data_IF_825396049524
#
_entry.id   IF_825396049524
#
_cell.length_a   1.000
_cell.length_b   1.000
_cell.length_c   1.000
_cell.angle_alpha   90.00
_cell.angle_beta   90.00
_cell.angle_gamma   90.00
#
_symmetry.space_group_name_H-M   'P 1'
#
loop_
_entity.id
_entity.type
_entity.pdbx_description
1 polymer ?
#
# COMPACT_ATOMS: atom_id res chain seq x y z
N UNK A 1 26.09 3.00 24.45
CA UNK A 1 25.74 2.64 23.37
C UNK A 1 25.80 3.83 22.08
N UNK A 2 26.45 4.18 21.51
CA UNK A 2 25.85 5.15 20.60
C UNK A 2 25.96 4.60 19.13
N UNK A 3 24.50 4.93 18.68
CA UNK A 3 23.65 4.40 17.68
C UNK A 3 23.75 5.23 16.38
N UNK A 4 23.97 4.74 15.16
CA UNK A 4 24.34 6.01 14.03
C UNK A 4 23.22 4.92 13.11
N UNK A 5 22.17 6.35 12.84
CA UNK A 5 21.22 6.34 11.65
C UNK A 5 22.13 6.31 10.12
N UNK A 6 22.11 5.70 9.03
CA UNK A 6 22.92 5.99 8.08
C UNK A 6 21.91 4.91 6.97
N UNK A 7 21.97 5.82 5.50
CA UNK A 7 21.72 4.62 3.83
C UNK A 7 22.47 3.99 3.65
N UNK A 8 21.69 2.49 3.61
CA UNK A 8 22.47 0.93 3.46
C UNK A 8 23.18 0.99 2.09
N UNK A 9 24.42 0.55 2.06
CA UNK A 9 25.46 0.75 1.30
C UNK A 9 25.27 -0.81 0.17
N UNK A 10 25.58 -1.52 -0.80
CA UNK A 10 24.88 -2.63 -2.03
C UNK A 10 24.98 -3.57 -0.78
N UNK A 11 26.12 -3.60 0.09
CA UNK A 11 26.52 -5.33 0.82
C UNK A 11 25.75 -5.34 1.64
N UNK A 12 25.00 -4.14 2.92
CA UNK A 12 24.19 -3.92 3.59
C UNK A 12 23.11 -4.06 3.27
N UNK A 13 22.73 -3.54 2.29
CA UNK A 13 21.33 -4.08 1.38
C UNK A 13 21.51 -5.58 1.24
N UNK A 14 21.99 -6.08 0.64
CA UNK A 14 22.09 -7.88 0.55
C UNK A 14 22.05 -8.58 2.08
N UNK A 15 23.00 -7.85 3.01
CA UNK A 15 22.88 -8.79 4.36
C UNK A 15 21.64 -8.41 5.09
N UNK A 16 21.04 -7.03 4.84
CA UNK A 16 18.98 -6.73 5.44
C UNK A 16 17.94 -7.69 4.54
N UNK A 17 18.43 -8.20 3.55
CA UNK A 17 17.40 -8.85 2.69
C UNK A 17 17.60 -10.07 3.39
N UNK A 18 18.51 -10.64 3.58
CA UNK A 18 18.79 -11.78 3.88
C UNK A 18 18.56 -12.27 5.64
N UNK A 19 18.59 -11.31 6.05
CA UNK A 19 17.53 -11.07 7.33
C UNK A 19 16.41 -10.92 7.80
N UNK A 20 15.87 -10.33 6.18
CA UNK A 20 14.77 -10.26 6.56
C UNK A 20 13.82 -11.11 5.84
N UNK A 21 14.35 -12.33 5.22
CA UNK A 21 13.88 -13.32 4.31
C UNK A 21 13.23 -13.98 5.82
N UNK A 22 13.51 -14.02 7.31
CA UNK A 22 12.96 -14.84 8.15
C UNK A 22 11.30 -14.79 8.30
N UNK A 23 11.24 -13.32 8.12
CA UNK A 23 9.97 -12.66 8.53
C UNK A 23 8.38 -12.19 7.54
N UNK A 24 9.65 -11.87 5.85
CA UNK A 24 8.80 -11.75 4.36
C UNK A 24 9.15 -12.88 3.77
N UNK A 25 9.89 -13.96 3.31
CA UNK A 25 9.98 -14.72 3.00
C UNK A 25 9.27 -16.00 2.76
N UNK A 26 7.66 -15.87 3.10
CA UNK A 26 6.98 -17.29 3.28
C UNK A 26 6.75 -17.85 1.27
N UNK A 27 5.97 -18.97 1.63
CA UNK A 27 5.97 -19.39 0.24
C UNK A 27 7.44 -19.38 -0.85
N UNK A 28 8.74 -18.70 -0.09
CA UNK A 28 9.60 -18.28 -1.27
C UNK A 28 10.96 -19.04 -0.81
N UNK A 29 11.55 -19.23 -1.71
CA UNK A 29 13.14 -19.97 -1.55
C UNK A 29 13.88 -18.60 -1.17
N UNK A 30 15.06 -18.74 -0.39
CA UNK A 30 16.03 -17.46 -0.44
C UNK A 30 16.46 -16.75 -1.96
N UNK A 31 16.90 -17.33 -2.66
CA UNK A 31 17.49 -16.75 -3.74
C UNK A 31 15.91 -16.38 -4.53
N UNK A 32 14.78 -16.95 -4.38
CA UNK A 32 13.51 -16.40 -4.86
C UNK A 32 13.26 -14.78 -4.36
N UNK A 33 13.41 -14.97 -3.03
CA UNK A 33 13.09 -13.71 -1.89
C UNK A 33 13.88 -12.74 -2.57
N UNK A 34 15.69 -12.81 -2.38
CA UNK A 34 16.72 -11.92 -2.94
C UNK A 34 16.02 -11.29 -4.45
N UNK A 35 15.92 -12.43 -5.02
CA UNK A 35 15.54 -11.34 -6.55
C UNK A 35 14.56 -10.83 -6.47
N UNK A 36 13.20 -11.15 -5.68
CA UNK A 36 12.25 -10.32 -5.43
C UNK A 36 12.27 -8.81 -4.82
N UNK A 37 12.92 -8.90 -3.97
CA UNK A 37 13.34 -7.42 -3.19
C UNK A 37 14.74 -6.63 -4.22
N UNK A 38 15.34 -7.49 -4.70
CA UNK A 38 16.23 -6.46 -5.51
C UNK A 38 15.58 -5.75 -6.99
N UNK A 39 14.71 -6.66 -7.26
CA UNK A 39 13.94 -6.53 -8.63
C UNK A 39 13.23 -4.75 -8.33
N UNK A 40 12.48 -5.34 -7.18
CA UNK A 40 10.95 -4.43 -6.50
C UNK A 40 11.77 -3.10 -6.17
N UNK A 41 13.09 -2.97 -5.63
CA UNK A 41 14.11 -1.45 -4.90
C UNK A 41 14.63 -0.98 -6.40
N UNK A 42 14.87 -1.64 -7.38
CA UNK A 42 15.05 -1.36 -8.57
C UNK A 42 13.97 -0.43 -9.48
N UNK A 43 12.97 -0.44 -9.25
CA UNK A 43 11.85 -0.14 -9.82
C UNK A 43 11.61 1.04 -9.43
N UNK A 44 11.27 2.50 -9.75
CA UNK A 44 11.06 3.76 -9.47
C UNK A 44 9.61 3.16 -8.80
N UNK A 45 9.04 3.68 -7.54
CA UNK A 45 8.33 3.92 -6.28
C UNK A 45 7.35 4.84 -7.34
N UNK A 46 8.03 5.93 -7.42
CA UNK A 46 7.41 7.59 -7.53
C UNK A 46 8.09 8.62 -7.92
N UNK A 47 7.66 9.68 -8.71
CA UNK A 47 8.55 10.80 -9.33
C UNK A 47 10.31 10.17 -9.58
N UNK A 48 10.25 9.61 -10.30
CA UNK A 48 11.37 9.00 -10.61
C UNK A 48 12.82 8.82 -9.68
N UNK A 49 12.15 8.50 -8.37
CA UNK A 49 13.00 8.08 -7.12
C UNK A 49 12.52 6.65 -6.60
N UNK A 50 13.85 5.54 -6.03
CA UNK A 50 13.61 4.80 -5.89
C UNK A 50 13.34 4.16 -4.03
N UNK A 51 13.05 3.27 -4.21
CA UNK A 51 13.05 3.12 -2.23
C UNK A 51 14.78 3.33 -1.56
N UNK A 52 14.97 3.82 -0.60
CA UNK A 52 15.87 3.88 0.19
C UNK A 52 15.85 3.06 1.59
N UNK A 53 16.90 2.43 1.58
CA UNK A 53 17.32 1.66 2.64
C UNK A 53 17.69 2.09 4.17
N UNK A 54 17.18 2.30 4.73
CA UNK A 54 17.94 3.33 6.47
C UNK A 54 18.32 1.84 7.16
N UNK A 55 19.36 1.69 7.96
CA UNK A 55 20.10 1.04 9.01
C UNK A 55 20.36 1.87 10.75
N UNK A 56 19.82 1.16 11.22
CA UNK A 56 20.21 1.61 12.64
C UNK A 56 21.34 0.57 13.35
N UNK A 57 22.30 1.32 13.66
CA UNK A 57 23.74 0.69 13.41
C UNK A 57 24.57 1.01 15.24
N UNK A 58 24.58 -0.35 15.79
CA UNK A 58 25.83 0.40 16.96
C UNK A 58 27.68 0.43 16.60
N UNK A 59 27.97 1.00 17.50
CA UNK A 59 29.55 1.28 17.23
C UNK A 59 30.30 0.13 16.64
N UNK A 60 29.85 -1.24 17.20
CA UNK A 60 30.17 -2.59 16.46
C UNK A 60 29.71 -2.97 15.02
N UNK A 61 29.30 -2.42 14.40
CA UNK A 61 28.56 -2.36 12.82
C UNK A 61 27.51 -3.42 12.75
N UNK A 62 27.17 -3.99 13.98
CA UNK A 62 25.24 -4.62 14.16
C UNK A 62 24.88 -3.55 13.68
N UNK A 63 23.37 -4.42 12.37
CA UNK A 63 22.43 -3.73 12.08
C UNK A 63 21.34 -4.23 13.63
N UNK A 64 20.79 -3.06 14.36
CA UNK A 64 19.60 -3.30 15.02
C UNK A 64 18.79 -3.63 15.03
N UNK A 65 18.05 -2.32 13.88
CA UNK A 65 16.95 -2.08 13.17
C UNK A 65 17.08 -1.25 11.97
N UNK A 66 16.25 -2.02 10.87
CA UNK A 66 16.40 -1.48 9.76
C UNK A 66 14.69 -0.57 9.00
N UNK A 67 14.58 0.16 7.90
CA UNK A 67 13.23 0.43 7.40
C UNK A 67 13.41 0.51 6.12
N UNK A 68 12.75 1.07 5.14
CA UNK A 68 12.36 1.76 3.77
C UNK A 68 11.99 2.57 3.75
N UNK A 69 12.35 3.42 3.21
CA UNK A 69 11.95 4.98 2.60
C UNK A 69 11.30 5.14 0.82
N UNK A 70 10.26 5.53 0.83
CA UNK A 70 9.60 6.08 -0.76
C UNK A 70 8.55 6.99 -0.56
N UNK A 71 9.11 7.93 -1.98
CA UNK A 71 7.91 8.97 -2.17
C UNK A 71 6.49 8.39 -2.22
N UNK A 72 5.61 9.11 -1.45
CA UNK A 72 4.35 8.69 -1.25
C UNK A 72 3.73 9.65 -2.67
N UNK A 73 4.21 11.30 -1.97
CA UNK A 73 3.67 12.10 -3.25
C UNK A 73 5.26 12.84 -2.98
N UNK A 74 5.89 13.11 -4.31
CA UNK A 74 7.06 13.59 -4.61
C UNK A 74 7.91 14.36 -3.16
N UNK A 75 7.81 15.52 -3.15
CA UNK A 75 8.54 15.95 -1.51
C UNK A 75 7.47 16.29 -0.67
N UNK A 76 6.11 16.05 -0.35
CA UNK A 76 5.21 16.29 0.53
C UNK A 76 4.88 15.49 1.47
N UNK A 77 4.90 14.25 0.70
CA UNK A 77 4.22 12.93 1.90
C UNK A 77 5.23 11.70 1.63
N UNK A 78 6.06 10.99 2.23
CA UNK A 78 6.52 10.26 2.46
C UNK A 78 5.93 8.89 3.36
N UNK A 79 6.41 7.48 2.45
CA UNK A 79 6.07 6.66 3.08
C UNK A 79 7.42 5.56 4.14
N UNK A 80 7.15 4.81 4.78
CA UNK A 80 8.11 3.73 5.40
C UNK A 80 7.38 2.71 5.58
N UNK A 81 7.93 1.53 5.09
CA UNK A 81 8.07 0.70 4.46
C UNK A 81 8.80 -0.59 5.52
N UNK A 82 8.78 -1.87 5.46
CA UNK A 82 9.66 -2.96 6.00
C UNK A 82 10.55 -2.77 6.96
N UNK A 83 9.81 -1.99 8.15
CA UNK A 83 10.00 -1.51 9.49
C UNK A 83 10.71 -3.63 10.20
N UNK A 84 11.93 -3.56 10.49
CA UNK A 84 12.85 -5.09 10.84
C UNK A 84 13.46 -4.61 12.06
N UNK A 85 12.99 -5.47 13.04
CA UNK A 85 14.05 -5.49 14.18
C UNK A 85 14.71 -7.14 14.60
N UNK A 86 16.06 -7.65 14.39
CA UNK A 86 16.46 -8.78 14.13
C UNK A 86 16.18 -9.00 15.71
N UNK A 87 15.59 -10.66 15.63
CA UNK A 87 14.89 -11.10 17.18
C UNK A 87 15.73 -10.81 18.12
N UNK A 88 17.12 -11.18 17.95
CA UNK A 88 17.79 -11.07 18.90
C UNK A 88 18.17 -9.59 20.11
N UNK A 89 17.45 -8.29 18.76
CA UNK A 89 17.34 -7.39 19.72
C UNK A 89 16.04 -6.63 19.59
N UNK A 90 15.01 -7.71 19.34
CA UNK A 90 13.90 -7.36 19.54
C UNK A 90 13.50 -7.03 21.25
N UNK A 91 12.28 -5.82 21.55
CA UNK A 91 12.20 -5.46 22.86
C UNK A 91 13.21 -4.47 23.49
N UNK A 92 13.82 -4.15 22.69
CA UNK A 92 14.92 -2.90 23.55
C UNK A 92 15.30 -1.58 22.76
N UNK A 93 13.19 -1.32 22.09
CA UNK A 93 13.21 -0.17 21.57
C UNK A 93 14.09 0.41 20.42
N UNK A 94 14.62 -0.39 19.84
CA UNK A 94 15.75 0.24 18.86
C UNK A 94 14.78 0.18 17.11
N UNK A 95 13.24 -0.46 16.98
CA UNK A 95 12.74 -0.01 16.02
C UNK A 95 12.04 1.60 16.41
N UNK A 96 11.59 1.90 17.33
CA UNK A 96 10.66 3.59 18.07
C UNK A 96 11.94 4.22 17.56
N UNK A 97 13.83 3.95 17.85
CA UNK A 97 14.76 4.64 17.90
C UNK A 97 15.10 5.28 16.62
N UNK A 98 14.68 4.09 15.65
CA UNK A 98 15.11 3.65 13.95
C UNK A 98 14.11 5.29 13.58
N UNK A 99 12.99 4.75 13.91
CA UNK A 99 11.94 5.94 13.11
C UNK A 99 11.64 7.30 14.15
N UNK A 100 12.57 7.36 15.14
CA UNK A 100 12.82 9.06 15.74
C UNK A 100 13.78 9.52 14.72
N UNK A 101 14.87 8.74 14.75
CA UNK A 101 15.74 9.60 14.15
C UNK A 101 15.64 9.79 12.60
N UNK A 102 14.94 8.86 11.79
CA UNK A 102 14.57 8.95 10.87
C UNK A 102 13.48 10.67 10.46
N UNK A 103 12.76 10.26 11.07
CA UNK A 103 11.43 11.78 11.16
C UNK A 103 12.16 12.90 11.40
N UNK A 104 13.48 13.02 12.38
CA UNK A 104 14.23 13.93 12.96
C UNK A 104 15.11 14.67 11.22
N UNK A 105 15.62 13.27 10.60
CA UNK A 105 16.33 13.38 9.64
C UNK A 105 15.79 14.36 8.31
N UNK A 106 14.30 13.55 8.61
CA UNK A 106 13.48 13.96 7.11
C UNK A 106 12.59 15.49 7.74
N UNK A 107 12.39 15.74 8.70
CA UNK A 107 11.81 17.32 9.42
C UNK A 107 13.32 17.73 8.95
N UNK A 108 14.98 17.97 8.85
CA UNK A 108 15.56 18.62 8.56
C UNK A 108 15.94 18.73 7.46
N UNK A 109 15.52 18.19 6.66
CA UNK A 109 16.09 18.19 4.82
C UNK A 109 15.00 20.03 4.63
N UNK A 110 16.12 20.53 4.59
CA UNK A 110 15.90 22.14 4.28
C UNK A 110 15.35 22.43 2.94
N UNK A 111 14.96 22.01 1.99
CA UNK A 111 14.31 22.24 0.50
C UNK A 111 13.31 21.11 -0.01
N UNK A 112 12.93 19.98 0.98
CA UNK A 112 11.96 19.47 0.34
C UNK A 112 10.99 19.11 1.91
N UNK A 113 10.61 19.80 3.00
CA UNK A 113 10.28 19.23 4.08
C UNK A 113 8.92 18.75 3.60
N UNK A 114 8.69 17.25 4.02
CA UNK A 114 7.60 16.58 3.63
C UNK A 114 6.47 17.48 4.87
N UNK A 115 5.33 17.28 4.50
CA UNK A 115 4.66 17.24 5.39
C UNK A 115 3.51 16.51 6.11
N UNK A 116 4.10 15.06 5.54
CA UNK A 116 3.91 14.32 6.76
C UNK A 116 4.55 12.86 6.19
N UNK A 117 4.47 11.53 7.14
CA UNK A 117 5.40 10.75 6.85
C UNK A 117 4.06 9.82 7.20
N UNK A 118 3.47 8.30 6.43
CA UNK A 118 2.86 7.57 6.47
C UNK A 118 3.26 6.00 6.09
N UNK A 119 2.88 5.60 7.18
CA UNK A 119 3.53 3.74 6.75
C UNK A 119 1.72 2.97 7.26
N UNK A 120 2.09 1.58 7.11
CA UNK A 120 1.10 0.80 7.66
C UNK A 120 1.31 -0.31 7.75
N UNK A 121 0.91 -0.50 9.26
CA UNK A 121 1.57 -1.65 10.28
C UNK A 121 0.97 -2.96 10.72
N UNK A 122 1.70 -3.83 10.12
CA UNK A 122 1.46 -5.24 10.51
C UNK A 122 1.94 -5.62 11.78
N UNK A 123 2.16 -4.55 13.10
CA UNK A 123 2.14 -5.71 14.48
C UNK A 123 1.73 -4.43 15.47
N UNK A 124 0.52 -3.65 14.89
CA UNK A 124 -0.18 -3.03 15.89
C UNK A 124 0.77 -1.51 15.72
N UNK A 125 -0.18 -1.16 16.70
CA UNK A 125 -0.13 0.90 16.56
C UNK A 125 1.27 1.49 18.01
N UNK A 126 1.14 0.32 18.46
CA UNK A 126 2.20 1.09 20.02
C UNK A 126 3.85 1.45 19.44
N UNK A 127 4.20 0.42 18.58
CA UNK A 127 5.75 1.24 18.47
C UNK A 127 5.93 2.28 17.65
N UNK A 128 4.89 2.32 16.77
CA UNK A 128 4.67 4.14 15.86
C UNK A 128 4.27 4.95 16.62
N UNK A 129 3.46 4.80 17.69
CA UNK A 129 2.69 6.48 18.21
C UNK A 129 3.58 6.66 19.76
N UNK A 130 5.04 5.34 19.86
CA UNK A 130 6.04 5.74 20.58
C UNK A 130 7.12 6.90 19.72
N UNK A 131 6.92 7.13 18.32
CA UNK A 131 8.08 7.48 17.52
C UNK A 131 7.30 8.88 16.73
N UNK A 132 6.00 9.05 17.47
CA UNK A 132 4.83 10.46 17.51
C UNK A 132 4.06 9.92 16.22
N UNK A 133 3.58 8.76 15.25
CA UNK A 133 2.72 8.36 14.86
C UNK A 133 0.70 8.26 15.59
N UNK A 134 0.39 8.61 14.37
CA UNK A 134 -1.12 8.04 14.94
C UNK A 134 -1.45 7.60 14.12
N UNK A 135 -2.84 6.54 14.96
CA UNK A 135 -3.48 5.39 13.87
C UNK A 135 -4.70 6.74 12.76
N UNK A 136 -4.84 5.92 12.11
CA UNK A 136 -5.97 6.79 11.32
C UNK A 136 -6.69 5.33 11.04
N UNK A 137 -8.18 5.53 11.36
CA UNK A 137 -9.14 4.80 11.32
C UNK A 137 -8.71 3.45 9.44
N UNK A 138 -8.73 2.25 9.99
CA UNK A 138 -8.26 1.08 8.89
C UNK A 138 -9.24 0.37 8.48
N UNK A 139 -10.60 0.34 8.09
CA UNK A 139 -11.27 -0.54 7.21
C UNK A 139 -10.99 -1.30 6.01
N UNK A 140 -11.44 -2.37 5.98
CA UNK A 140 -11.51 -2.98 4.85
C UNK A 140 -12.87 -4.15 4.52
N UNK A 141 -13.43 -3.77 3.56
CA UNK A 141 -14.60 -4.49 2.45
C UNK A 141 -13.89 -5.76 2.08
N UNK A 142 -14.42 -6.60 2.33
CA UNK A 142 -14.34 -8.00 1.84
C UNK A 142 -15.27 -8.44 1.34
N UNK A 143 -15.13 -8.71 0.20
CA UNK A 143 -16.55 -9.34 -0.88
C UNK A 143 -16.25 -10.69 -0.91
N UNK A 144 -17.13 -12.12 -0.58
CA UNK A 144 -16.83 -13.14 -0.80
C UNK A 144 -17.73 -13.57 -2.01
N UNK A 145 -16.33 -14.02 -3.16
CA UNK A 145 -16.81 -13.97 -4.45
C UNK A 145 -17.98 -15.33 -4.81
N UNK A 146 -17.25 -16.12 -3.89
CA UNK A 146 -18.59 -17.38 -4.51
C UNK A 146 -19.89 -17.33 -3.38
N UNK A 147 -20.45 -16.28 -3.09
CA UNK A 147 -21.24 -15.80 -2.30
C UNK A 147 -22.25 -14.68 -2.98
N UNK A 148 -21.92 -14.27 -3.73
CA UNK A 148 -22.23 -13.21 -5.34
C UNK A 148 -23.00 -14.06 -5.96
N UNK A 149 -24.52 -13.75 -6.46
CA UNK A 149 -24.97 -14.21 -7.20
C UNK A 149 -25.00 -13.85 -8.88
N UNK A 150 -24.86 -14.64 -10.01
CA UNK A 150 -24.77 -14.28 -11.10
C UNK A 150 -24.86 -13.25 -11.78
N UNK A 151 -26.40 -13.18 -11.18
CA UNK A 151 -27.01 -12.20 -11.92
C UNK A 151 -26.87 -10.53 -10.99
N UNK A 152 -25.96 -10.41 -10.21
CA UNK A 152 -25.49 -9.24 -9.55
C UNK A 152 -24.28 -8.54 -10.45
N UNK A 153 -23.61 -10.30 -11.41
CA UNK A 153 -22.60 -9.56 -11.67
C UNK A 153 -22.90 -9.36 -13.15
N UNK A 154 -24.47 -9.15 -13.56
CA UNK A 154 -24.78 -8.78 -14.94
C UNK A 154 -24.75 -6.87 -14.65
N UNK A 155 -24.34 -6.51 -15.90
CA UNK A 155 -24.35 -5.05 -15.59
C UNK A 155 -25.77 -4.72 -16.56
N UNK A 156 -26.95 -3.95 -15.68
CA UNK A 156 -28.01 -4.01 -16.09
C UNK A 156 -28.42 -2.42 -16.05
N UNK A 157 -26.90 -1.84 -15.91
CA UNK A 157 -26.99 -0.27 -16.61
C UNK A 157 -26.98 0.53 -18.04
N UNK A 158 -26.53 -0.23 -18.59
CA UNK A 158 -25.82 -0.56 -20.10
C UNK A 158 -25.01 0.74 -20.34
N UNK A 159 -23.81 0.47 -18.98
CA UNK A 159 -22.89 1.46 -18.95
C UNK A 159 -21.62 0.77 -19.83
N UNK A 160 -21.37 1.85 -20.41
CA UNK A 160 -19.80 1.32 -21.31
C UNK A 160 -18.38 1.14 -20.23
N UNK A 161 -18.08 0.11 -19.83
CA UNK A 161 -17.01 -0.05 -19.36
C UNK A 161 -15.88 -0.76 -19.93
N UNK A 162 -14.69 -0.59 -20.01
CA UNK A 162 -13.26 -1.18 -20.55
C UNK A 162 -12.63 -1.77 -19.63
N UNK A 163 -11.80 -2.61 -19.28
CA UNK A 163 -10.95 -3.13 -18.87
C UNK A 163 -9.58 -2.22 -19.63
N UNK A 164 -8.57 -2.12 -17.98
CA UNK A 164 -7.60 -1.32 -18.13
C UNK A 164 -6.52 -2.44 -18.37
N UNK A 165 -5.98 -2.43 -19.93
CA UNK A 165 -4.75 -3.20 -20.04
C UNK A 165 -3.67 -2.31 -20.05
N UNK A 166 -3.70 -0.85 -19.72
CA UNK A 166 -2.40 -0.30 -19.62
C UNK A 166 -3.11 0.91 -19.05
N UNK A 167 -2.14 1.34 -17.74
CA UNK A 167 -2.25 2.30 -16.87
C UNK A 167 -2.36 3.79 -17.32
N UNK A 168 -1.44 4.14 -18.25
CA UNK A 168 -1.87 5.55 -18.80
C UNK A 168 -3.16 5.96 -19.13
N UNK A 169 -3.89 4.72 -19.30
CA UNK A 169 -5.67 5.05 -19.62
C UNK A 169 -6.22 5.58 -18.58
N UNK A 170 -5.52 5.84 -17.35
CA UNK A 170 -5.99 6.50 -16.58
C UNK A 170 -5.53 7.73 -15.98
N UNK A 171 -4.31 7.85 -16.43
CA UNK A 171 -2.97 9.49 -15.97
C UNK A 171 -4.33 10.84 -16.54
N UNK A 172 -5.21 10.63 -16.84
CA UNK A 172 -6.32 11.85 -16.97
C UNK A 172 -7.02 12.11 -15.44
N UNK A 173 -7.22 11.29 -14.42
CA UNK A 173 -7.70 11.51 -13.37
C UNK A 173 -6.33 11.98 -12.10
N UNK A 174 -7.22 13.06 -11.47
CA UNK A 174 -6.33 13.68 -10.26
C UNK A 174 -5.29 12.49 -9.85
N UNK A 175 -3.92 12.82 -9.54
CA UNK A 175 -3.17 11.95 -8.71
C UNK A 175 -2.19 12.95 -8.14
N UNK A 176 -1.94 12.36 -6.30
CA UNK A 176 -1.18 12.90 -5.31
C UNK A 176 -2.08 13.32 -4.32
N UNK A 177 -2.08 14.38 -3.27
CA UNK A 177 -2.23 14.93 -2.44
C UNK A 177 -2.99 15.73 -3.20
N UNK A 178 -4.86 15.45 -2.63
CA UNK A 178 -6.25 16.69 -2.80
C UNK A 178 -6.05 17.07 -1.33
N UNK A 179 -6.37 18.41 -1.20
CA UNK A 179 -6.73 18.92 -0.38
C UNK A 179 -7.96 19.98 -0.58
N UNK A 180 -9.05 18.90 0.23
CA UNK A 180 -10.75 19.69 0.44
C UNK A 180 -11.26 20.19 1.79
N UNK A 181 -11.00 21.81 1.83
CA UNK A 181 -11.63 21.73 3.23
C UNK A 181 -10.67 21.33 4.30
N UNK A 182 -11.14 20.48 4.95
CA UNK A 182 -10.39 19.89 6.13
C UNK A 182 -9.71 18.19 6.50
N UNK A 183 -10.53 17.95 4.87
CA UNK A 183 -10.09 16.57 4.21
C UNK A 183 -8.86 16.48 3.78
N UNK A 184 -7.93 15.10 3.75
CA UNK A 184 -6.97 15.42 2.54
C UNK A 184 -6.78 13.59 2.50
N UNK A 185 -6.57 13.23 1.51
CA UNK A 185 -6.56 12.12 0.29
C UNK A 185 -5.49 12.04 -0.55
N UNK A 186 -5.20 10.84 -0.85
CA UNK A 186 -4.13 10.74 -2.06
C UNK A 186 -4.34 9.90 -2.66
N UNK A 187 -4.41 9.72 -3.67
CA UNK A 187 -4.74 8.81 -5.15
C UNK A 187 -2.99 8.67 -5.66
N UNK A 188 -3.02 7.15 -5.73
CA UNK A 188 -1.67 6.63 -5.71
C UNK A 188 -1.46 7.08 -7.21
N UNK A 189 0.05 6.94 -7.63
CA UNK A 189 0.81 7.19 -8.65
C UNK A 189 0.79 6.19 -9.51
N UNK A 190 0.88 6.59 -10.79
CA UNK A 190 0.97 5.48 -12.06
C UNK A 190 2.02 4.64 -11.80
N UNK A 191 2.88 5.30 -11.22
CA UNK A 191 4.70 4.32 -10.92
C UNK A 191 4.02 3.45 -9.79
N UNK A 192 3.62 3.88 -8.60
CA UNK A 192 3.25 2.79 -7.71
C UNK A 192 2.23 2.27 -8.49
N UNK A 193 1.16 2.26 -9.03
CA UNK A 193 0.67 1.17 -9.24
C UNK A 193 1.19 0.11 -10.11
N UNK A 194 2.04 0.44 -11.19
CA UNK A 194 3.04 -0.35 -11.93
C UNK A 194 4.40 -1.01 -11.25
N UNK A 195 4.52 -0.80 -10.14
CA UNK A 195 5.10 -1.04 -8.80
C UNK A 195 4.47 -2.76 -8.21
N UNK A 196 3.23 -2.57 -7.96
CA UNK A 196 2.54 -3.48 -7.52
C UNK A 196 2.33 -4.47 -8.83
N UNK A 197 2.40 -4.09 -9.85
CA UNK A 197 1.36 -5.42 -10.90
C UNK A 197 3.01 -5.62 -11.18
N UNK A 198 4.16 -5.53 -10.90
CA UNK A 198 5.75 -5.89 -11.17
C UNK A 198 5.65 -6.89 -10.16
N UNK A 199 5.40 -6.13 -8.56
CA UNK A 199 5.28 -7.36 -7.82
C UNK A 199 3.78 -8.83 -7.84
N UNK A 200 3.02 -8.29 -8.59
CA UNK A 200 2.11 -9.45 -8.95
C UNK A 200 2.84 -10.41 -9.95
N UNK A 201 3.60 -9.99 -11.18
CA UNK A 201 4.31 -10.43 -12.00
C UNK A 201 4.93 -11.46 -11.36
N UNK A 202 5.85 -11.11 -10.64
CA UNK A 202 7.26 -11.90 -10.25
C UNK A 202 6.46 -12.87 -9.07
N UNK A 203 5.08 -12.90 -8.48
CA UNK A 203 4.60 -13.87 -7.59
C UNK A 203 4.30 -14.65 -8.77
N UNK A 204 3.44 -14.38 -9.51
CA UNK A 204 2.67 -15.04 -10.53
C UNK A 204 3.64 -16.16 -11.55
N UNK A 205 4.89 -15.55 -11.83
CA UNK A 205 6.31 -16.38 -12.27
C UNK A 205 6.68 -17.43 -11.60
N UNK A 206 6.72 -17.22 -9.98
CA UNK A 206 7.25 -18.26 -8.65
C UNK A 206 6.22 -19.05 -8.22
N UNK A 207 4.71 -18.78 -8.92
CA UNK A 207 4.17 -19.49 -8.73
C UNK A 207 3.09 -20.32 -9.73
N UNK A 208 3.74 -19.67 -10.92
CA UNK A 208 3.38 -20.98 -12.15
C UNK A 208 2.00 -20.24 -12.53
N UNK A 209 1.25 -19.02 -12.03
CA UNK A 209 -0.19 -18.17 -12.50
C UNK A 209 -0.32 -17.85 -13.32
N UNK A 210 0.98 -17.18 -14.29
CA UNK A 210 1.26 -16.10 -15.23
C UNK A 210 0.89 -14.87 -14.62
N UNK A 211 0.93 -13.94 -16.23
CA UNK A 211 1.10 -12.53 -15.62
C UNK A 211 -0.59 -12.32 -16.49
N UNK A 212 -1.11 -11.42 -15.51
CA UNK A 212 -1.85 -10.75 -16.30
C UNK A 212 -2.21 -9.46 -16.59
N UNK A 213 -2.71 -9.76 -17.52
CA UNK A 213 -2.68 -8.51 -18.71
C UNK A 213 -3.56 -7.19 -18.71
N UNK A 214 -5.01 -7.56 -17.71
CA UNK A 214 -5.65 -6.42 -16.99
C UNK A 214 -5.32 -6.09 -15.36
N UNK A 215 -5.21 -4.80 -15.54
CA UNK A 215 -5.24 -4.26 -14.66
C UNK A 215 -6.45 -3.54 -13.81
N UNK A 216 -7.28 -3.50 -14.23
CA UNK A 216 -8.52 -2.92 -13.70
C UNK A 216 -9.70 -2.83 -14.50
N UNK A 217 -10.64 -1.97 -14.49
CA UNK A 217 -11.58 -1.16 -15.23
C UNK A 217 -12.14 -0.07 -15.37
N UNK A 218 -12.77 0.56 -16.44
CA UNK A 218 -13.19 2.17 -16.19
C UNK A 218 -14.39 2.19 -16.66
N UNK A 219 -15.06 3.53 -16.43
CA UNK A 219 -15.63 4.08 -17.17
C UNK A 219 -15.16 5.59 -17.71
N UNK A 220 -16.34 6.61 -18.42
CA UNK A 220 -15.60 8.38 -18.38
C UNK A 220 -15.47 8.58 -17.38
N UNK A 221 -15.93 8.19 -15.80
CA UNK A 221 -15.63 8.79 -14.70
C UNK A 221 -15.15 8.13 -13.72
N UNK A 222 -15.33 7.26 -13.51
CA UNK A 222 -14.98 6.28 -12.46
C UNK A 222 -13.62 5.05 -12.70
N UNK A 223 -12.99 4.89 -11.84
CA UNK A 223 -12.05 3.56 -12.56
C UNK A 223 -11.96 2.59 -10.67
N UNK A 224 -11.21 1.40 -11.41
CA UNK A 224 -11.02 0.88 -10.24
C UNK A 224 -9.69 -0.17 -11.38
N UNK A 225 -8.78 -0.17 -10.32
CA UNK A 225 -7.33 -0.41 -10.39
C UNK A 225 -7.10 -1.66 -9.32
N UNK A 226 -6.97 -3.10 -9.56
CA UNK A 226 -6.45 -4.25 -8.82
C UNK A 226 -4.74 -4.93 -9.07
N UNK A 227 -4.65 -6.08 -8.15
CA UNK A 227 -3.91 -6.84 -8.05
C UNK A 227 -4.46 -7.94 -7.72
N UNK A 228 -3.79 -9.38 -8.35
CA UNK A 228 -3.93 -10.78 -7.86
C UNK A 228 -2.37 -10.71 -6.85
N UNK A 229 -3.54 -10.86 -5.48
CA UNK A 229 -2.44 -11.31 -4.41
C UNK A 229 -2.90 -12.74 -3.90
N UNK A 230 -1.51 -13.64 -4.75
CA UNK A 230 -1.30 -14.97 -4.71
C UNK A 230 -0.62 -15.40 -3.31
N UNK A 231 -0.21 -14.43 -2.66
CA UNK A 231 0.17 -15.23 -0.71
C UNK A 231 -1.48 -15.50 -0.08
N UNK A 232 -2.38 -14.55 -0.46
CA UNK A 232 -3.69 -13.95 0.24
C UNK A 232 -4.68 -14.95 -0.36
N UNK A 233 -4.92 -15.49 -2.02
CA UNK A 233 -5.21 -15.69 -2.64
C UNK A 233 -6.99 -14.65 -2.92
N UNK A 234 -6.83 -13.49 -3.36
CA UNK A 234 -7.52 -12.33 -3.48
C UNK A 234 -7.02 -11.33 -4.15
N UNK A 235 -8.05 -10.83 -4.79
CA UNK A 235 -8.33 -9.80 -5.89
C UNK A 235 -8.10 -8.42 -4.72
N UNK A 236 -7.25 -7.59 -5.05
CA UNK A 236 -6.73 -6.17 -4.01
C UNK A 236 -6.74 -5.33 -5.06
N UNK A 237 -8.23 -4.62 -4.43
CA UNK A 237 -8.10 -2.98 -5.04
C UNK A 237 -6.97 -2.01 -4.44
N UNK A 238 -6.11 -1.53 -5.79
CA UNK A 238 -5.44 -0.76 -5.26
C UNK A 238 -5.20 0.54 -5.27
N UNK A 239 -6.57 0.87 -6.27
CA UNK A 239 -6.77 2.23 -6.52
C UNK A 239 -8.20 2.55 -6.49
N UNK A 240 -9.19 3.28 -6.67
CA UNK A 240 -10.50 3.63 -6.96
C UNK A 240 -10.89 5.10 -6.99
N UNK A 241 -11.81 5.30 -8.00
CA UNK A 241 -12.17 6.63 -8.22
C UNK A 241 -13.84 5.88 -8.45
N UNK A 242 -14.93 6.60 -7.87
CA UNK A 242 -16.15 6.81 -7.99
C UNK A 242 -16.98 7.44 -8.42
N UNK A 243 -17.93 7.72 -9.41
CA UNK A 243 -18.65 9.30 -9.80
C UNK A 243 -20.04 9.08 -8.74
N UNK A 244 -20.59 8.08 -8.77
CA UNK A 244 -21.54 7.83 -8.36
C UNK A 244 -22.01 6.06 -7.82
N UNK A 245 -22.61 5.80 -7.08
CA UNK A 245 -23.27 4.32 -6.55
C UNK A 245 -23.84 3.26 -7.66
N UNK A 246 -23.89 3.80 -8.43
CA UNK A 246 -23.64 3.52 -9.74
C UNK A 246 -23.19 2.58 -10.49
N UNK A 247 -22.11 3.34 -10.74
CA UNK A 247 -20.83 3.23 -11.60
C UNK A 247 -19.77 2.34 -10.40
N UNK A 248 -20.45 2.79 -8.64
CA UNK A 248 -19.33 2.25 -8.25
C UNK A 248 -19.77 0.28 -8.05
N UNK A 249 -21.08 0.21 -7.95
CA UNK A 249 -21.61 -1.07 -7.80
C UNK A 249 -21.29 -2.32 -9.61
N UNK A 250 -21.51 -1.42 -11.09
CA UNK A 250 -20.92 -1.75 -11.95
C UNK A 250 -19.50 -2.32 -12.11
N UNK A 251 -18.47 -1.17 -11.59
CA UNK A 251 -17.21 -1.31 -11.69
C UNK A 251 -16.89 -2.87 -10.62
N UNK A 252 -17.64 -2.64 -9.37
CA UNK A 252 -17.00 -4.09 -8.19
C UNK A 252 -17.54 -4.96 -9.27
N UNK A 253 -18.73 -5.34 -10.04
CA UNK A 253 -19.06 -6.51 -10.45
C UNK A 253 -18.12 -6.82 -11.41
N UNK A 254 -17.64 -6.34 -12.18
CA UNK A 254 -16.37 -6.91 -13.18
C UNK A 254 -15.58 -7.30 -12.73
N UNK A 255 -15.03 -6.63 -11.30
CA UNK A 255 -14.05 -6.85 -10.09
C UNK A 255 -14.34 -8.29 -9.85
N UNK A 256 -15.17 -8.50 -9.32
CA UNK A 256 -16.23 -9.98 -8.74
C UNK A 256 -15.64 -10.93 -9.78
N UNK A 257 -16.50 -10.33 -11.50
CA UNK A 257 -16.21 -11.47 -12.40
C UNK A 257 -15.02 -12.04 -12.62
N UNK A 258 -14.01 -11.11 -12.69
CA UNK A 258 -12.94 -11.02 -13.15
C UNK A 258 -11.96 -12.12 -12.03
N UNK A 259 -12.33 -11.72 -10.47
CA UNK A 259 -12.08 -12.61 -9.66
C UNK A 259 -12.22 -13.75 -9.62
N UNK A 260 -13.42 -14.18 -9.85
CA UNK A 260 -13.71 -15.46 -10.55
C UNK A 260 -13.39 -16.23 -11.21
N UNK A 261 -12.93 -15.71 -12.69
CA UNK A 261 -12.13 -16.16 -14.16
C UNK A 261 -11.07 -16.16 -13.05
N UNK A 262 -10.18 -15.82 -12.19
CA UNK A 262 -9.07 -16.07 -11.59
C UNK A 262 -8.95 -16.86 -10.25
N UNK A 263 -10.19 -17.26 -9.93
CA UNK A 263 -9.85 -18.88 -9.14
C UNK A 263 -9.67 -17.66 -7.55
N UNK A 264 -9.82 -16.31 -7.67
CA UNK A 264 -9.81 -15.62 -6.19
C UNK A 264 -11.54 -15.71 -5.70
N UNK A 265 -11.42 -16.15 -4.23
CA UNK A 265 -12.46 -16.26 -3.47
C UNK A 265 -12.83 -15.22 -2.90
N UNK A 266 -12.04 -13.75 -2.59
CA UNK A 266 -11.85 -12.65 -2.34
C UNK A 266 -12.41 -11.55 -3.41
N UNK A 267 -12.58 -10.45 -3.26
CA UNK A 267 -12.12 -8.75 -3.34
C UNK A 267 -12.30 -7.87 -2.12
N UNK A 268 -10.98 -7.62 -2.12
CA UNK A 268 -10.74 -7.03 -0.71
C UNK A 268 -10.27 -5.26 -0.62
N UNK A 269 -11.34 -4.32 -0.14
CA UNK A 269 -11.05 -2.93 -0.65
C UNK A 269 -11.05 -2.59 0.54
N UNK A 270 -9.60 -1.50 0.69
CA UNK A 270 -9.65 -1.04 2.00
C UNK A 270 -10.43 0.66 1.86
N UNK A 271 -10.99 0.64 3.00
CA UNK A 271 -11.90 1.81 3.41
C UNK A 271 -10.89 2.62 4.87
N UNK A 272 -10.93 3.40 4.11
CA UNK A 272 -9.81 4.29 5.81
C UNK A 272 -10.64 5.30 6.21
N UNK A 273 -11.85 5.52 6.25
CA UNK A 273 -12.95 6.46 6.75
C UNK A 273 -14.28 6.40 6.40
N UNK A 274 -15.02 5.02 6.48
CA UNK A 274 -16.01 5.17 6.13
C UNK A 274 -16.91 5.52 4.84
N UNK A 275 -15.67 6.11 4.06
CA UNK A 275 -16.41 6.81 2.83
C UNK A 275 -17.19 5.75 1.57
N UNK A 276 -16.86 4.60 1.82
CA UNK A 276 -18.07 3.62 1.03
C UNK A 276 -19.70 3.86 2.07
N UNK A 277 -19.48 3.87 3.56
CA UNK A 277 -20.53 3.38 4.05
C UNK A 277 -21.48 4.41 3.98
N UNK A 278 -21.15 6.33 4.14
CA UNK A 278 -21.81 7.03 3.96
C UNK A 278 -22.18 7.76 2.40
N UNK A 279 -21.72 7.22 1.37
CA UNK A 279 -22.02 7.59 -0.06
C UNK A 279 -22.82 6.58 -0.37
N UNK A 280 -22.62 5.09 -0.02
CA UNK A 280 -23.19 3.84 -0.76
C UNK A 280 -23.39 2.31 0.18
N UNK A 281 -23.87 3.12 1.75
CA UNK A 281 -24.57 2.41 2.54
C UNK A 281 -25.91 1.30 1.81
N UNK A 282 -26.55 1.78 0.85
CA UNK A 282 -27.17 1.63 0.03
C UNK A 282 -27.21 0.46 -0.70
N UNK A 283 -27.20 -0.64 -0.27
CA UNK A 283 -27.53 -1.97 -1.10
C UNK A 283 -26.49 -2.46 -2.03
N UNK A 284 -25.46 -2.47 -1.89
CA UNK A 284 -24.33 -3.28 -3.13
C UNK A 284 -25.46 -4.74 -3.69
N UNK A 285 -26.07 -5.68 -2.88
CA UNK A 285 -26.39 -6.59 -3.19
C UNK A 285 -25.45 -7.21 -3.24
N UNK A 286 -23.72 -7.40 -3.04
CA UNK A 286 -22.85 -7.84 -2.88
C UNK A 286 -22.79 -8.68 -1.46
N UNK A 287 -22.21 -10.03 -1.14
CA UNK A 287 -21.92 -10.94 -0.30
C UNK A 287 -20.56 -9.96 0.53
N UNK A 288 -21.13 -8.89 1.08
CA UNK A 288 -19.92 -7.83 1.56
C UNK A 288 -20.15 -7.76 3.07
N UNK A 289 -18.41 -7.64 3.59
CA UNK A 289 -18.72 -7.51 5.35
C UNK A 289 -17.88 -6.41 5.23
N UNK A 290 -17.86 -5.72 6.29
CA UNK A 290 -16.76 -4.30 6.62
C UNK A 290 -16.08 -4.61 7.83
N UNK A 291 -14.92 -5.05 8.00
CA UNK A 291 -14.19 -5.30 8.95
C UNK A 291 -12.77 -4.59 9.19
N UNK A 292 -12.71 -4.39 10.53
CA UNK A 292 -11.49 -3.42 11.08
C UNK A 292 -10.04 -3.96 10.96
N UNK A 293 -9.13 -3.63 9.78
CA UNK A 293 -7.81 -4.09 10.24
C UNK A 293 -7.10 -4.27 11.16
N UNK A 294 -6.73 -5.86 11.39
CA UNK A 294 -5.58 -6.02 12.50
C UNK A 294 -3.99 -5.97 11.95
N UNK A 295 -4.04 -6.17 10.14
CA UNK A 295 -3.18 -5.69 10.12
C UNK A 295 -2.94 -4.36 9.09
N UNK A 296 -2.14 -3.97 8.66
CA UNK A 296 -1.42 -2.67 7.73
C UNK A 296 -2.63 -1.80 7.86
N UNK A 297 -2.41 -1.92 9.27
CA UNK A 297 -3.19 -0.11 10.00
C UNK A 297 -2.22 0.90 9.67
N UNK A 298 -3.06 2.01 8.82
CA UNK A 298 -2.81 3.18 8.96
C UNK A 298 -2.02 3.84 9.56
N UNK A 299 -0.68 4.62 9.73
CA UNK A 299 -0.08 5.23 10.52
C UNK A 299 0.57 6.75 10.19
N UNK A 300 0.21 7.63 10.54
CA UNK A 300 0.91 9.01 10.29
C UNK A 300 1.34 10.00 10.87
N UNK A 301 2.47 10.31 10.58
CA UNK A 301 3.10 11.22 11.20
C UNK A 301 3.33 12.53 10.89
N UNK A 302 2.38 13.58 11.11
CA UNK A 302 2.37 15.15 10.61
C UNK A 302 3.53 16.22 10.95
N UNK A 303 4.19 16.42 9.75
CA UNK A 303 5.14 17.46 10.39
C UNK A 303 5.26 18.84 10.10
N UNK A 304 4.59 18.98 8.73
CA UNK A 304 3.77 20.19 8.38
C UNK A 304 2.61 21.10 10.11
N UNK A 305 2.49 21.79 10.16
CA UNK A 305 1.00 22.62 11.23
C UNK A 305 -0.03 22.35 10.00
N UNK A 306 0.24 23.07 8.91
CA UNK A 306 -0.67 23.32 8.26
C UNK A 306 -1.76 22.33 8.11
N UNK A 307 -1.55 20.73 8.28
CA UNK A 307 -1.85 19.26 7.88
C UNK A 307 -2.49 18.68 9.52
N UNK A 308 -1.97 19.53 10.62
CA UNK A 308 -2.42 18.90 11.73
C UNK A 308 -4.11 19.05 12.24
N UNK A 309 -4.71 19.39 11.71
CA UNK A 309 -6.24 19.96 11.82
C UNK A 309 -6.90 19.17 10.83
N UNK A 310 -6.45 18.58 10.22
CA UNK A 310 -7.22 18.00 8.94
C UNK A 310 -7.17 16.12 9.09
N UNK A 311 -8.51 15.99 8.65
CA UNK A 311 -9.00 14.53 8.64
C UNK A 311 -8.08 13.80 7.40
N UNK A 312 -7.53 12.68 7.72
CA UNK A 312 -6.76 11.58 6.46
C UNK A 312 -8.02 10.66 6.26
N UNK A 313 -8.46 10.91 4.61
CA UNK A 313 -9.14 9.93 4.56
C UNK A 313 -8.81 9.26 3.23
N UNK A 314 -9.30 7.52 2.62
CA UNK A 314 -9.12 7.05 1.73
C UNK A 314 -7.70 6.18 1.26
N UNK A 315 -7.02 6.57 2.26
CA UNK A 315 -5.94 5.66 2.18
C UNK A 315 -5.55 4.31 1.61
N UNK A 316 -5.39 4.21 0.29
CA UNK A 316 -5.74 3.42 -0.86
C UNK A 316 -4.61 2.58 -0.68
N UNK A 317 -4.73 1.21 -1.08
CA UNK A 317 -3.67 0.07 -0.93
C UNK A 317 -2.67 0.32 -2.09
N UNK A 318 -2.80 0.81 -2.77
CA UNK A 318 -1.81 1.07 -3.70
C UNK A 318 -0.52 2.24 -3.46
N UNK A 319 -0.93 2.77 -1.93
CA UNK A 319 -0.07 3.76 -1.21
C UNK A 319 0.94 2.83 -0.37
N UNK A 320 0.38 1.35 -0.14
CA UNK A 320 1.63 0.55 0.27
C UNK A 320 2.60 -0.26 -0.18
N UNK A 321 3.88 -0.43 0.56
CA UNK A 321 4.72 -1.08 0.14
C UNK A 321 5.18 -2.48 0.40
#
# INVERSE_FOLDING_TARGET
>A
MKLKLHKADPKEQIQRDEVTFEGWGQKLSLQQYMKRESTLRSHSWGYGKSVETWLLKNEQGDILSSCETYPIVADQVWGVGSVFTEPKWRGMGFATQLLRELNALLTAFRQSRPSAVILFSEVGERIYERAGFRAVESNEWVIDVDQCSPELCLDHTGMKLEYISDLSEISGYSQGLVIDQDRFWIHPSLAQLRWHHLRESIYGDFFNQGVSSVYGVKSSRSYLVWTLDYKLDSLRILASRFFDGVEQRSLLSQAITFAQAKGMPQVRIWDSEQVFRDRFRTDLGFASRCVRREDSIAMIHILSPDLLKGHWVNLQRGLWM
#
